data_IF_456498151877
#
_entry.id   IF_456498151877
#
_cell.length_a   1.000
_cell.length_b   1.000
_cell.length_c   1.000
_cell.angle_alpha   90.00
_cell.angle_beta   90.00
_cell.angle_gamma   90.00
#
_symmetry.space_group_name_H-M   'P 1'
#
loop_
_entity.id
_entity.type
_entity.pdbx_description
1 polymer ?
#
# COMPACT_ATOMS: atom_id res chain seq x y z
N UNK A 1 -6.10 -18.82 -4.40
CA UNK A 1 -5.02 -18.50 -5.40
C UNK A 1 -4.37 -17.49 -3.98
N UNK A 2 -3.55 -17.82 -3.38
CA UNK A 2 -2.45 -17.28 -2.36
C UNK A 2 -1.61 -16.62 -2.95
N UNK A 3 -1.29 -15.90 -3.25
CA UNK A 3 -0.27 -14.82 -3.42
C UNK A 3 0.40 -14.50 -2.15
N UNK A 4 1.31 -15.04 -0.75
CA UNK A 4 1.16 -14.69 0.14
C UNK A 4 2.22 -13.73 0.37
N UNK A 5 1.04 -12.55 0.51
CA UNK A 5 1.87 -10.77 0.94
C UNK A 5 2.64 -11.34 2.64
N UNK A 6 3.40 -11.38 2.74
CA UNK A 6 3.57 -11.21 4.06
C UNK A 6 3.51 -10.46 4.57
N UNK A 7 3.16 -10.37 6.38
CA UNK A 7 2.93 -9.43 6.98
C UNK A 7 4.06 -8.58 6.98
N UNK A 8 5.38 -8.75 6.95
CA UNK A 8 5.91 -7.16 6.46
C UNK A 8 5.73 -6.54 5.39
N UNK A 9 5.40 -6.71 3.92
CA UNK A 9 4.63 -6.43 3.31
C UNK A 9 3.52 -5.58 3.11
N UNK A 10 2.58 -6.02 4.03
CA UNK A 10 1.19 -5.88 4.45
C UNK A 10 1.77 -3.96 5.25
N UNK A 11 2.51 -4.11 6.38
CA UNK A 11 2.76 -3.33 7.15
C UNK A 11 3.79 -2.10 6.10
N UNK A 12 4.65 -2.90 5.04
CA UNK A 12 5.40 -1.53 4.26
C UNK A 12 4.49 -0.74 3.62
N UNK A 13 3.56 -1.39 2.65
CA UNK A 13 2.27 -0.92 2.40
C UNK A 13 1.44 -0.23 3.28
N UNK A 14 1.16 -0.26 4.12
CA UNK A 14 0.43 0.44 5.04
C UNK A 14 1.43 1.91 5.65
N UNK A 15 2.10 1.55 5.79
CA UNK A 15 3.60 2.81 6.04
C UNK A 15 3.71 3.90 4.82
N UNK A 16 4.27 3.11 3.83
CA UNK A 16 4.38 4.37 2.73
C UNK A 16 3.17 4.43 1.59
N UNK A 17 2.13 4.20 2.16
CA UNK A 17 1.02 4.19 1.08
C UNK A 17 0.24 5.71 1.39
N UNK A 18 0.65 5.91 2.66
CA UNK A 18 0.45 7.20 3.29
C UNK A 18 1.48 8.51 2.42
N UNK A 19 2.47 7.71 2.39
CA UNK A 19 3.65 9.31 1.51
C UNK A 19 3.61 8.96 0.56
N UNK A 20 3.87 7.62 -0.48
CA UNK A 20 4.20 7.33 -1.51
C UNK A 20 2.86 7.69 -2.78
N UNK A 21 3.45 7.96 -4.02
CA UNK A 21 2.22 7.23 -4.86
C UNK A 21 2.20 6.00 -5.19
N UNK A 22 1.15 5.52 -5.64
CA UNK A 22 0.72 3.86 -6.20
C UNK A 22 2.09 3.48 -7.35
N UNK A 23 2.71 4.05 -7.64
CA UNK A 23 4.06 4.34 -8.55
C UNK A 23 5.12 3.91 -8.24
N UNK A 24 5.73 5.21 -7.53
CA UNK A 24 6.20 4.92 -6.21
C UNK A 24 6.57 3.85 -5.06
N UNK A 25 5.03 3.57 -4.55
CA UNK A 25 5.02 2.56 -3.64
C UNK A 25 5.50 0.98 -4.29
N UNK A 26 5.05 0.30 -5.22
CA UNK A 26 5.09 -0.27 -6.15
C UNK A 26 7.09 -0.67 -6.14
N UNK A 27 7.47 0.86 -6.85
CA UNK A 27 9.31 0.08 -7.02
C UNK A 27 9.43 0.51 -5.85
N UNK A 28 9.27 0.77 -4.62
CA UNK A 28 9.86 0.79 -3.27
C UNK A 28 9.81 -0.58 -2.50
N UNK A 29 8.90 -1.12 -2.92
CA UNK A 29 8.37 -2.50 -2.35
C UNK A 29 9.10 -3.31 -3.27
N UNK A 30 8.93 -3.15 -4.89
CA UNK A 30 10.05 -4.00 -5.13
C UNK A 30 11.44 -4.51 -4.85
N UNK A 31 11.92 -2.92 -4.29
CA UNK A 31 13.34 -3.33 -3.62
C UNK A 31 13.54 -4.10 -2.20
N UNK A 32 12.20 -3.33 -1.60
CA UNK A 32 12.12 -4.09 -0.54
C UNK A 32 12.27 -5.71 -0.52
N UNK A 33 11.35 -6.34 -1.12
CA UNK A 33 10.60 -7.58 -1.14
C UNK A 33 12.00 -8.33 -2.14
N UNK A 34 12.65 -7.62 -3.10
CA UNK A 34 13.48 -8.54 -4.14
C UNK A 34 12.49 -9.02 -5.21
N UNK A 35 11.19 -8.81 -5.06
CA UNK A 35 10.04 -8.92 -6.01
C UNK A 35 9.72 -8.11 -7.18
N UNK A 36 9.59 -8.31 -8.34
CA UNK A 36 8.78 -7.79 -9.37
C UNK A 36 7.25 -7.29 -8.88
N UNK A 37 7.05 -6.05 -7.94
CA UNK A 37 5.71 -5.52 -7.80
C UNK A 37 5.05 -4.68 -8.62
N UNK A 38 4.37 -4.88 -9.36
CA UNK A 38 3.25 -4.22 -10.31
C UNK A 38 2.74 -2.97 -9.55
N UNK A 39 2.44 -1.56 -10.14
CA UNK A 39 1.79 -1.05 -9.41
C UNK A 39 0.18 -1.80 -9.21
N UNK A 40 -0.33 -2.43 -10.34
CA UNK A 40 -1.61 -3.37 -10.49
C UNK A 40 -1.74 -4.03 -9.08
N UNK A 41 -1.05 -5.15 -8.77
CA UNK A 41 -0.29 -5.75 -7.45
C UNK A 41 -0.67 -4.67 -6.43
N UNK A 42 -0.03 -3.76 -6.33
CA UNK A 42 0.27 -2.77 -5.14
C UNK A 42 -1.12 -2.29 -4.85
N UNK A 43 -2.06 -1.80 -5.98
CA UNK A 43 -3.58 -1.11 -5.85
C UNK A 43 -4.40 -2.41 -5.46
N UNK A 44 -4.32 -3.65 -6.00
CA UNK A 44 -5.47 -4.80 -5.39
C UNK A 44 -5.12 -4.62 -3.85
N UNK A 45 -3.41 -4.83 -3.08
CA UNK A 45 -3.55 -4.96 -2.07
C UNK A 45 -3.66 -3.85 -1.47
N UNK A 46 -3.43 -2.74 -1.83
CA UNK A 46 -3.65 -1.33 -0.93
C UNK A 46 -5.51 -1.38 -0.71
N UNK A 47 -6.39 -1.67 -2.10
CA UNK A 47 -7.85 -1.95 -1.69
C UNK A 47 -8.06 -2.53 -0.54
N UNK A 48 -7.31 -4.18 -0.76
CA UNK A 48 -7.84 -5.23 0.07
C UNK A 48 -7.24 -4.98 1.64
N UNK A 49 -6.35 -3.83 1.75
CA UNK A 49 -6.18 -3.46 3.07
C UNK A 49 -6.87 -2.17 3.97
N UNK A 50 -8.08 -1.57 2.72
CA UNK A 50 -8.83 -0.63 3.20
C UNK A 50 -8.45 0.42 3.19
N UNK A 51 -7.26 0.97 2.80
CA UNK A 51 -6.77 2.20 2.26
C UNK A 51 -6.85 3.00 1.01
N UNK A 52 -7.93 3.42 1.35
CA UNK A 52 -8.36 4.29 0.46
C UNK A 52 -7.84 5.46 -0.23
N UNK A 53 -7.72 6.17 -1.44
CA UNK A 53 -7.36 7.68 -1.92
C UNK A 53 -8.39 8.41 -1.61
N UNK A 54 -8.09 9.83 -1.20
CA UNK A 54 -8.75 10.68 -1.06
C UNK A 54 -8.58 11.40 -2.65
N UNK A 55 -10.30 11.79 -3.14
CA UNK A 55 -10.15 12.19 -4.19
C UNK A 55 -9.61 13.99 -4.36
N UNK A 56 -8.66 13.89 -5.64
CA UNK A 56 -8.37 15.44 -5.54
C UNK A 56 -6.60 15.68 -4.65
N UNK A 57 -5.96 15.22 -4.19
CA UNK A 57 -4.71 15.30 -3.94
C UNK A 57 -3.72 14.27 -4.52
N UNK A 58 -4.00 13.91 -5.48
CA UNK A 58 -2.83 12.76 -5.95
C UNK A 58 -2.33 11.73 -5.04
N UNK A 59 -2.65 12.14 -3.08
CA UNK A 59 -1.89 11.11 -2.63
C UNK A 59 -2.97 10.11 -1.89
N UNK A 60 -2.73 9.11 -1.61
CA UNK A 60 -3.05 8.17 -0.69
C UNK A 60 -3.19 9.13 0.50
N UNK A 61 -4.45 8.87 1.36
CA UNK A 61 -4.58 9.23 2.57
C UNK A 61 -5.36 8.99 3.29
N UNK A 62 -4.68 7.43 4.45
CA UNK A 62 -5.23 6.55 5.24
C UNK A 62 -5.68 7.48 6.15
N UNK A 63 -7.51 7.38 5.45
CA UNK A 63 -8.19 7.35 7.16
C UNK A 63 -8.07 6.82 7.96
N UNK A 64 -7.13 6.79 8.99
CA UNK A 64 -6.92 5.87 9.93
C UNK A 64 -8.33 6.12 10.77
N UNK A 65 -9.52 5.24 10.93
CA UNK A 65 -10.27 5.51 12.19
C UNK A 65 -9.74 4.98 13.42
N UNK A 66 -8.79 6.01 13.92
CA UNK A 66 -8.29 5.87 15.15
C UNK A 66 -9.51 5.58 16.25
N UNK A 67 -9.94 4.38 16.58
CA UNK A 67 -10.71 4.11 17.39
C UNK A 67 -9.82 3.36 18.64
N UNK A 68 -9.45 4.11 19.61
CA UNK A 68 -8.94 3.70 20.54
C UNK A 68 -8.71 5.19 22.07
N UNK A 69 -9.86 5.43 22.87
CA UNK A 69 -9.71 5.62 24.31
C UNK A 69 -9.54 7.30 24.18
#
# INVERSE_FOLDING_TARGET
MNEIWSEAEKQFIRDTANHLTDEQGAVELTKTCGRIVTVDSWRKQRQKLGIKKKPGRGICEVVVLDGSS
#
